data_IF_289815839032
#
_entry.id   IF_289815839032
#
_cell.length_a   1.000
_cell.length_b   1.000
_cell.length_c   1.000
_cell.angle_alpha   90.00
_cell.angle_beta   90.00
_cell.angle_gamma   90.00
#
_symmetry.space_group_name_H-M   'P 1'
#
loop_
_entity.id
_entity.type
_entity.pdbx_description
1 polymer ?
#
# COMPACT_ATOMS: atom_id res chain seq x y z
N UNK A 1 75.03 -37.92 5.44
CA UNK A 1 74.15 -37.04 4.43
C UNK A 1 73.66 -37.42 3.25
N UNK A 2 72.34 -38.17 3.72
CA UNK A 2 70.93 -38.22 2.41
C UNK A 2 69.68 -37.67 2.58
N UNK A 3 68.92 -36.83 1.87
CA UNK A 3 68.04 -36.01 1.79
C UNK A 3 66.81 -36.98 1.48
N UNK A 4 66.07 -36.48 2.71
CA UNK A 4 64.10 -36.67 2.56
C UNK A 4 63.44 -35.72 1.42
N UNK A 5 63.13 -36.51 0.52
CA UNK A 5 62.21 -35.46 -0.57
C UNK A 5 60.67 -35.69 0.58
N UNK A 6 60.50 -34.36 0.73
CA UNK A 6 58.76 -33.91 1.00
C UNK A 6 57.99 -33.89 -0.34
N UNK A 7 57.47 -34.58 -0.41
CA UNK A 7 56.25 -34.42 -1.89
C UNK A 7 55.25 -33.60 -1.47
N UNK A 8 54.97 -31.99 -2.36
CA UNK A 8 54.41 -31.40 -1.92
C UNK A 8 52.74 -31.60 -2.82
N UNK A 9 51.86 -31.68 -2.05
CA UNK A 9 50.32 -31.92 -2.47
C UNK A 9 49.69 -30.52 -2.88
N UNK A 10 50.22 -30.83 -4.04
CA UNK A 10 49.30 -29.14 -4.38
C UNK A 10 47.77 -29.87 -4.68
N UNK A 11 47.14 -29.56 -3.30
CA UNK A 11 45.20 -29.03 -3.26
C UNK A 11 45.17 -28.33 -4.06
N UNK A 12 43.91 -28.61 -5.32
CA UNK A 12 43.23 -27.93 -6.25
C UNK A 12 42.10 -27.41 -5.41
N UNK A 13 41.70 -26.48 -5.07
CA UNK A 13 41.14 -25.40 -4.51
C UNK A 13 39.74 -25.20 -5.22
N UNK A 14 38.90 -25.98 -5.20
CA UNK A 14 37.88 -25.73 -6.35
C UNK A 14 36.78 -24.24 -5.47
N UNK A 15 36.76 -23.40 -6.30
CA UNK A 15 36.21 -22.66 -6.00
C UNK A 15 34.62 -22.68 -6.62
N UNK A 16 33.64 -22.70 -5.35
CA UNK A 16 32.26 -22.96 -5.87
C UNK A 16 31.83 -22.18 -6.42
N UNK A 17 30.92 -21.89 -6.93
CA UNK A 17 30.14 -20.65 -7.79
C UNK A 17 29.16 -19.88 -6.86
N UNK A 18 30.07 -18.60 -7.21
CA UNK A 18 29.37 -17.32 -7.06
C UNK A 18 28.09 -17.36 -6.74
N UNK A 19 27.12 -17.40 -5.04
CA UNK A 19 26.28 -17.56 -5.21
C UNK A 19 25.46 -16.83 -5.98
N UNK A 20 24.67 -17.29 -6.78
CA UNK A 20 23.14 -16.37 -7.37
C UNK A 20 22.57 -16.25 -6.31
N UNK A 21 22.68 -15.37 -6.11
CA UNK A 21 22.34 -14.33 -4.78
C UNK A 21 20.44 -14.03 -6.00
N UNK A 22 19.41 -14.84 -5.65
CA UNK A 22 18.49 -15.30 -6.54
C UNK A 22 18.05 -13.62 -6.65
N UNK A 23 18.36 -13.26 -7.41
CA UNK A 23 17.75 -11.80 -8.36
C UNK A 23 16.14 -12.50 -8.37
N UNK A 24 15.60 -11.01 -7.99
CA UNK A 24 14.11 -11.26 -8.42
C UNK A 24 13.70 -10.16 -9.26
N UNK A 25 13.93 -10.84 -10.50
CA UNK A 25 13.63 -10.49 -11.61
C UNK A 25 12.40 -10.64 -12.37
N UNK A 26 11.62 -11.77 -12.11
CA UNK A 26 10.13 -12.00 -12.00
C UNK A 26 9.24 -12.29 -11.11
N UNK A 27 7.83 -12.32 -11.29
CA UNK A 27 6.95 -12.90 -10.58
C UNK A 27 7.51 -13.99 -9.46
N UNK A 28 7.58 -15.16 -10.32
CA UNK A 28 8.39 -16.53 -10.02
C UNK A 28 9.30 -16.19 -8.75
N UNK A 29 10.04 -15.31 -8.65
CA UNK A 29 11.30 -14.94 -8.16
C UNK A 29 11.07 -13.92 -7.53
N UNK A 30 10.17 -13.67 -7.11
CA UNK A 30 9.23 -11.87 -6.18
C UNK A 30 10.11 -12.26 -4.71
N UNK A 31 10.44 -11.35 -4.11
CA UNK A 31 11.12 -11.45 -2.57
C UNK A 31 8.99 -11.15 -1.99
N UNK A 32 9.46 -11.83 -0.61
CA UNK A 32 8.24 -11.47 0.03
C UNK A 32 8.29 -9.81 0.85
N UNK A 33 7.20 -9.02 0.86
CA UNK A 33 7.11 -8.03 1.58
C UNK A 33 5.94 -8.19 2.41
N UNK A 34 6.34 -7.77 3.39
CA UNK A 34 5.27 -8.02 4.91
C UNK A 34 4.85 -6.37 4.61
N UNK A 35 3.24 -6.33 4.78
CA UNK A 35 2.44 -5.09 4.61
C UNK A 35 3.06 -4.00 5.81
N UNK A 36 3.57 -3.40 5.69
CA UNK A 36 3.89 -1.94 6.69
C UNK A 36 4.90 -2.35 7.38
N UNK A 37 6.05 -3.49 6.62
CA UNK A 37 7.53 -2.84 7.42
C UNK A 37 8.06 -2.17 6.34
N UNK A 38 9.46 -2.05 7.28
CA UNK A 38 10.17 -0.99 6.83
C UNK A 38 10.68 -1.54 5.30
N UNK A 39 10.75 0.04 4.07
CA UNK A 39 11.46 -0.18 2.75
C UNK A 39 12.75 -1.16 3.03
N UNK A 40 12.52 -2.08 1.89
CA UNK A 40 13.64 -2.76 1.30
C UNK A 40 14.20 -1.94 -0.03
N UNK A 41 15.50 -2.38 -0.18
CA UNK A 41 16.75 -2.08 -1.17
C UNK A 41 16.54 -2.52 -2.06
N UNK A 42 16.15 -1.89 -3.02
CA UNK A 42 15.92 -2.90 -4.41
C UNK A 42 17.45 -1.83 -5.33
N UNK A 43 18.44 -2.57 -5.45
CA UNK A 43 19.42 -2.16 -7.10
C UNK A 43 18.85 -2.50 -8.39
N UNK A 44 18.50 -1.48 -9.14
CA UNK A 44 18.40 -1.64 -10.76
C UNK A 44 19.42 -1.16 -11.58
N UNK A 45 20.12 -2.23 -11.96
CA UNK A 45 21.22 -1.80 -12.94
C UNK A 45 21.33 -1.02 -14.35
N UNK A 46 19.90 -1.21 -15.25
CA UNK A 46 19.17 -0.07 -16.06
C UNK A 46 17.82 0.00 -16.25
N UNK A 47 17.50 0.32 -17.49
CA UNK A 47 16.34 0.32 -17.98
C UNK A 47 15.43 -0.59 -18.20
N UNK A 48 16.01 -1.73 -18.16
CA UNK A 48 16.07 -3.01 -18.35
C UNK A 48 15.77 -3.92 -17.34
N UNK A 49 16.30 -3.79 -16.33
CA UNK A 49 16.21 -3.80 -14.72
C UNK A 49 15.00 -4.24 -14.09
N UNK A 50 14.64 -5.39 -13.31
CA UNK A 50 13.34 -5.33 -12.65
C UNK A 50 13.77 -5.73 -10.88
N UNK A 51 12.74 -5.17 -10.09
CA UNK A 51 12.65 -5.93 -9.01
C UNK A 51 11.07 -6.19 -8.71
N UNK A 52 11.06 -7.69 -8.25
CA UNK A 52 10.05 -8.25 -7.66
C UNK A 52 9.34 -8.47 -6.47
N UNK A 53 8.29 -7.87 -6.06
CA UNK A 53 7.81 -8.05 -4.80
C UNK A 53 6.68 -8.68 -4.87
N UNK A 54 6.34 -9.91 -3.82
CA UNK A 54 5.00 -10.58 -3.86
C UNK A 54 4.42 -9.71 -2.30
N UNK A 55 3.35 -9.58 -2.05
CA UNK A 55 2.68 -9.34 -0.79
C UNK A 55 1.51 -10.31 -0.39
N UNK A 56 0.64 -10.28 0.86
CA UNK A 56 -0.55 -10.81 0.73
C UNK A 56 -1.46 -9.73 1.09
N UNK A 57 -2.41 -9.70 0.38
CA UNK A 57 -3.76 -8.29 0.30
C UNK A 57 -4.77 -9.31 1.10
N UNK A 58 -5.51 -8.66 1.52
CA UNK A 58 -7.00 -8.88 1.87
C UNK A 58 -8.00 -8.39 0.49
N UNK A 59 -8.61 -9.12 -0.18
CA UNK A 59 -9.76 -8.66 -0.75
C UNK A 59 -10.60 -7.31 -0.18
N UNK A 60 -11.17 -6.67 -0.99
CA UNK A 60 -11.65 -5.13 -0.51
C UNK A 60 -10.67 -4.60 0.56
N UNK A 61 -9.42 -4.26 0.12
CA UNK A 61 -8.89 -3.36 1.06
C UNK A 61 -8.14 -2.59 0.19
N UNK A 62 -7.94 -1.35 0.50
CA UNK A 62 -7.07 -0.27 -0.05
C UNK A 62 -5.65 -0.45 0.32
N UNK A 63 -4.70 -0.23 -0.42
CA UNK A 63 -3.35 -0.43 -0.11
C UNK A 63 -2.37 0.79 -1.53
N UNK A 64 -0.91 1.27 -0.56
CA UNK A 64 -0.42 2.02 -1.43
C UNK A 64 1.30 1.17 -1.97
N UNK A 65 1.95 1.00 -2.87
CA UNK A 65 3.00 0.34 -3.16
C UNK A 65 3.70 1.58 -3.64
N UNK A 66 4.57 2.19 -3.14
CA UNK A 66 5.82 3.30 -3.27
C UNK A 66 7.12 2.56 -3.64
N UNK A 67 7.69 3.16 -4.89
CA UNK A 67 9.34 2.95 -4.91
C UNK A 67 9.92 4.41 -5.18
N UNK A 68 10.79 4.68 -3.91
CA UNK A 68 11.25 5.73 -3.95
C UNK A 68 12.63 5.72 -4.08
N UNK A 69 13.40 7.03 -4.53
CA UNK A 69 15.15 7.32 -4.52
C UNK A 69 15.34 6.60 -3.21
N UNK A 70 16.55 5.49 -3.12
CA UNK A 70 17.34 5.22 -1.65
C UNK A 70 18.28 6.41 -1.09
N UNK A 71 18.11 6.70 -0.14
CA UNK A 71 19.54 7.60 0.60
C UNK A 71 20.20 7.04 0.88
N UNK A 72 20.79 6.05 0.56
CA UNK A 72 22.35 4.82 0.09
C UNK A 72 22.70 5.47 -0.99
N UNK A 73 22.11 5.88 -2.01
CA UNK A 73 21.78 6.58 -3.04
C UNK A 73 22.34 7.55 -3.43
N UNK A 74 21.86 8.41 -2.74
CA UNK A 74 21.96 10.15 -2.54
C UNK A 74 23.65 10.51 -2.20
N UNK A 75 24.53 9.42 -1.21
CA UNK A 75 25.77 9.73 -0.65
C UNK A 75 26.75 9.46 -1.79
N UNK A 76 26.37 8.68 -3.07
CA UNK A 76 27.35 8.26 -4.05
C UNK A 76 27.24 9.49 -5.30
N UNK A 77 28.20 10.78 -4.91
CA UNK A 77 28.60 11.66 -5.69
C UNK A 77 28.40 10.74 -7.33
N UNK A 78 27.27 11.18 -7.44
CA UNK A 78 27.05 11.16 -9.51
C UNK A 78 25.82 10.26 -9.72
N UNK A 79 25.20 9.90 -8.89
CA UNK A 79 23.64 9.40 -9.15
C UNK A 79 22.45 10.44 -9.93
N UNK A 80 22.31 10.41 -11.35
CA UNK A 80 21.29 11.53 -11.66
C UNK A 80 19.87 10.82 -11.24
N UNK A 81 19.26 11.64 -10.76
CA UNK A 81 17.96 11.36 -10.35
C UNK A 81 17.22 10.32 -11.03
N UNK A 82 17.21 9.17 -10.75
CA UNK A 82 16.77 7.98 -11.07
C UNK A 82 15.17 8.42 -11.09
N UNK A 83 14.11 7.72 -12.36
CA UNK A 83 12.69 7.93 -12.23
C UNK A 83 12.33 6.51 -12.01
N UNK A 84 11.86 6.05 -11.18
CA UNK A 84 11.28 4.77 -11.00
C UNK A 84 9.82 5.10 -11.36
N UNK A 85 9.62 3.28 -11.63
CA UNK A 85 8.10 2.94 -12.28
C UNK A 85 7.98 1.89 -11.37
N UNK A 86 6.27 1.76 -10.45
CA UNK A 86 6.00 1.21 -9.97
C UNK A 86 4.54 0.48 -10.66
N UNK A 87 4.79 -0.94 -11.06
CA UNK A 87 3.37 -1.90 -11.17
C UNK A 87 2.93 -2.65 -10.24
N UNK A 88 1.55 -2.41 -10.10
CA UNK A 88 1.24 -3.47 -9.01
C UNK A 88 0.26 -4.52 -10.02
N UNK A 89 0.75 -6.01 -9.65
CA UNK A 89 -0.03 -7.19 -10.13
C UNK A 89 -1.17 -7.98 -9.62
N UNK A 90 -2.37 -8.52 -9.80
CA UNK A 90 -3.10 -9.68 -8.86
C UNK A 90 -1.91 -10.86 -9.30
N UNK A 91 -2.61 -11.89 -8.74
CA UNK A 91 -1.76 -12.76 -8.53
C UNK A 91 -0.74 -13.99 -9.36
N UNK A 92 -1.89 -13.88 -10.74
CA UNK A 92 -1.08 -14.39 -12.42
C UNK A 92 0.09 -13.68 -12.47
N UNK A 93 0.79 -12.86 -11.43
CA UNK A 93 1.51 -11.83 -12.23
C UNK A 93 1.85 -10.99 -13.66
N UNK A 94 0.27 -11.42 -14.05
CA UNK A 94 0.26 -10.22 -15.25
C UNK A 94 -0.63 -9.11 -15.75
N UNK A 95 -1.71 -9.57 -14.84
CA UNK A 95 -3.06 -8.62 -14.88
C UNK A 95 -2.72 -7.36 -13.88
N UNK A 96 -2.64 -6.20 -14.40
CA UNK A 96 -2.45 -4.98 -13.67
C UNK A 96 -3.34 -4.33 -12.60
N UNK A 97 -2.95 -4.59 -11.76
CA UNK A 97 -4.20 -3.84 -10.65
C UNK A 97 -4.22 -1.88 -10.62
N UNK A 98 -2.76 -1.79 -10.73
CA UNK A 98 -2.43 -0.09 -10.72
C UNK A 98 -0.88 -0.06 -11.18
N UNK A 99 -0.98 0.86 -11.92
CA UNK A 99 0.66 1.82 -12.46
C UNK A 99 0.46 3.43 -11.88
N UNK A 100 2.14 3.59 -11.50
CA UNK A 100 2.46 5.41 -11.19
C UNK A 100 3.56 5.27 -12.00
N UNK A 101 4.46 6.56 -12.93
CA UNK A 101 5.26 6.66 -13.03
C UNK A 101 5.16 8.12 -13.16
N UNK A 102 5.49 8.18 -11.77
CA UNK A 102 6.04 9.85 -11.00
C UNK A 102 5.25 10.72 -11.69
N UNK A 103 4.39 10.57 -12.00
CA UNK A 103 3.59 11.78 -12.27
C UNK A 103 1.82 12.37 -11.26
N UNK A 104 2.16 13.10 -10.97
CA UNK A 104 0.80 14.52 -10.08
C UNK A 104 0.35 13.51 -8.83
N UNK A 105 0.99 12.56 -8.30
CA UNK A 105 0.57 11.65 -7.13
C UNK A 105 1.00 12.91 -5.83
N UNK A 106 -0.17 12.97 -4.75
CA UNK A 106 0.35 13.91 -3.83
C UNK A 106 0.82 12.83 -2.59
N UNK A 107 0.75 13.19 -1.33
CA UNK A 107 2.57 14.50 -1.60
C UNK A 107 3.49 14.61 -2.76
N UNK A 108 3.18 15.73 -3.19
CA UNK A 108 4.37 15.86 -4.94
C UNK A 108 5.67 15.32 -3.55
N UNK A 109 6.48 14.47 -4.29
CA UNK A 109 7.84 14.64 -4.44
C UNK A 109 8.61 14.46 -5.41
N UNK A 110 9.38 15.33 -5.79
CA UNK A 110 10.29 14.76 -7.11
C UNK A 110 10.86 13.09 -7.25
N UNK A 111 10.62 12.85 -8.22
CA UNK A 111 10.37 11.17 -8.85
C UNK A 111 10.56 10.09 -8.01
N UNK A 112 9.07 9.97 -7.50
CA UNK A 112 8.46 8.88 -6.56
C UNK A 112 7.32 8.33 -7.32
N UNK A 113 7.25 6.99 -7.33
CA UNK A 113 6.28 6.23 -7.85
C UNK A 113 5.12 5.43 -6.94
N UNK A 114 4.16 5.82 -7.07
CA UNK A 114 3.56 6.12 -6.06
C UNK A 114 1.99 5.12 -6.50
N UNK A 115 1.77 3.78 -6.76
CA UNK A 115 0.38 3.14 -7.12
C UNK A 115 -0.19 2.79 -5.95
N UNK A 116 -1.57 3.16 -5.35
CA UNK A 116 -2.44 3.28 -4.53
C UNK A 116 -3.41 2.58 -5.21
N UNK A 117 -4.26 1.78 -4.46
CA UNK A 117 -5.53 0.88 -4.87
C UNK A 117 -6.40 0.23 -3.90
N UNK A 118 -7.09 0.06 -4.55
CA UNK A 118 -8.31 -0.94 -3.87
C UNK A 118 -8.02 -2.56 -4.26
N UNK A 119 -7.43 -3.36 -3.83
CA UNK A 119 -7.59 -5.08 -3.63
C UNK A 119 -8.68 -5.62 -4.28
N UNK A 120 -8.87 -6.02 -5.68
CA UNK A 120 -9.50 -6.66 -5.87
C UNK A 120 -10.22 -7.78 -5.30
N UNK A 121 -11.29 -8.47 -5.52
CA UNK A 121 -12.21 -9.74 -4.67
C UNK A 121 -11.22 -11.21 -4.97
N UNK A 122 -10.29 -11.03 -5.75
CA UNK A 122 -9.20 -12.12 -6.32
C UNK A 122 -7.83 -12.46 -6.19
N UNK A 123 -8.23 -13.54 -5.57
CA UNK A 123 -6.68 -13.86 -5.08
C UNK A 123 -5.96 -13.41 -3.59
N UNK A 124 -5.08 -14.37 -3.20
CA UNK A 124 -4.72 -13.44 -1.84
C UNK A 124 -3.18 -13.13 -1.69
N UNK A 125 -2.79 -12.93 -3.49
CA UNK A 125 -0.98 -13.13 -3.49
C UNK A 125 -1.91 -12.02 -4.63
N UNK A 126 -0.37 -10.62 -4.43
CA UNK A 126 -0.23 -9.45 -4.91
C UNK A 126 1.16 -9.55 -5.44
N UNK A 127 1.62 -8.95 -6.80
CA UNK A 127 2.93 -8.30 -7.31
C UNK A 127 2.99 -7.24 -6.99
N UNK A 128 4.38 -6.83 -6.52
CA UNK A 128 5.11 -5.30 -7.31
C UNK A 128 6.27 -5.55 -7.90
N UNK A 129 5.85 -4.61 -8.89
CA UNK A 129 7.44 -4.59 -10.29
C UNK A 129 7.69 -3.33 -10.11
N UNK A 130 9.21 -2.51 -9.39
CA UNK A 130 10.00 -1.95 -9.59
C UNK A 130 10.88 -1.97 -10.81
N UNK A 131 10.79 -0.71 -11.50
CA UNK A 131 11.06 -0.67 -12.65
C UNK A 131 12.02 0.88 -13.08
N UNK A 132 13.19 1.24 -13.37
CA UNK A 132 13.28 2.55 -13.93
C UNK A 132 13.41 3.52 -15.74
N UNK A 133 13.25 3.87 -15.51
CA UNK A 133 13.64 5.10 -16.45
C UNK A 133 14.99 5.04 -17.11
N UNK A 134 15.68 5.31 -15.63
CA UNK A 134 17.36 5.17 -16.41
C UNK A 134 17.95 4.46 -16.61
N UNK A 135 19.01 4.44 -17.66
CA UNK A 135 20.17 3.20 -18.29
C UNK A 135 21.06 3.42 -17.02
N UNK A 136 21.20 4.24 -15.48
CA UNK A 136 22.30 4.17 -14.80
C UNK A 136 21.53 2.92 -13.67
N UNK A 137 23.03 2.65 -12.68
CA UNK A 137 22.57 1.74 -11.77
C UNK A 137 21.94 2.31 -10.88
N UNK A 138 20.86 1.92 -10.22
CA UNK A 138 20.38 2.85 -9.02
C UNK A 138 20.20 2.62 -7.89
N UNK A 139 19.47 2.68 -6.65
CA UNK A 139 18.83 1.77 -5.70
C UNK A 139 17.89 3.12 -5.19
N UNK A 140 16.65 1.99 -4.93
CA UNK A 140 15.28 2.59 -4.55
C UNK A 140 14.67 2.05 -3.44
N UNK A 141 14.15 2.58 -2.23
CA UNK A 141 13.19 1.70 -1.65
C UNK A 141 11.85 1.70 -1.68
N UNK A 142 11.37 0.22 -1.93
CA UNK A 142 9.90 -0.51 -1.78
C UNK A 142 9.71 -0.93 -0.78
N UNK A 143 8.20 -0.47 -0.63
CA UNK A 143 7.36 -0.74 0.51
C UNK A 143 6.26 -0.57 -0.26
N UNK A 144 5.10 -1.37 0.81
CA UNK A 144 3.74 -1.35 0.42
C UNK A 144 3.09 -0.72 2.01
N UNK A 145 2.11 -0.18 2.31
CA UNK A 145 1.16 -0.09 2.91
C UNK A 145 -0.04 -0.32 3.22
N UNK A 146 -1.07 -0.41 4.53
CA UNK A 146 -2.35 -0.53 3.87
C UNK A 146 -3.09 0.83 4.18
N UNK A 147 -3.73 1.21 3.63
CA UNK A 147 -4.08 2.74 3.50
C UNK A 147 -5.96 2.47 3.80
N UNK A 148 -6.12 1.36 4.46
CA UNK A 148 -7.63 0.76 4.73
C UNK A 148 -7.81 1.98 6.35
N UNK A 149 -9.11 3.18 6.18
CA UNK A 149 -9.29 3.54 7.31
C UNK A 149 -10.42 2.89 8.00
N UNK A 150 -10.47 2.88 9.27
CA UNK A 150 -11.05 2.61 10.00
C UNK A 150 -11.63 3.29 11.26
N UNK A 151 -12.98 3.40 11.66
CA UNK A 151 -13.68 4.11 12.98
C UNK A 151 -14.22 3.05 13.74
N UNK A 152 -13.67 2.36 14.83
CA UNK A 152 -14.55 1.79 16.07
C UNK A 152 -15.74 1.55 15.86
N UNK A 153 -16.48 2.39 16.49
CA UNK A 153 -17.79 2.57 16.89
C UNK A 153 -18.67 3.71 15.62
N UNK A 154 -20.07 3.05 15.15
CA UNK A 154 -20.90 3.89 14.85
C UNK A 154 -22.42 4.06 16.03
N UNK A 155 -23.65 4.55 15.88
CA UNK A 155 -24.31 3.80 16.63
C UNK A 155 -25.69 5.01 15.55
N UNK A 156 -26.77 4.10 15.10
CA UNK A 156 -27.90 4.89 14.53
C UNK A 156 -29.33 4.36 15.41
N UNK A 157 -29.15 4.11 16.55
CA UNK A 157 -31.14 4.00 17.25
C UNK A 157 -31.80 4.93 17.76
N UNK A 158 -32.66 4.25 18.42
CA UNK A 158 -33.58 5.87 19.04
C UNK A 158 -33.62 6.92 17.64
N UNK A 159 -33.29 8.09 18.56
CA UNK A 159 -33.42 9.11 17.85
C UNK A 159 -31.64 9.56 17.50
N UNK A 160 -31.17 8.67 17.61
CA UNK A 160 -29.10 9.00 17.28
C UNK A 160 -29.31 8.40 15.99
N UNK A 161 -28.33 9.80 14.88
CA UNK A 161 -27.50 9.20 14.15
C UNK A 161 -26.36 9.29 13.73
N UNK A 162 -25.74 8.48 13.07
CA UNK A 162 -24.51 8.60 12.56
C UNK A 162 -23.69 9.21 11.32
N UNK A 163 -23.13 10.32 11.11
CA UNK A 163 -22.73 11.07 10.65
C UNK A 163 -21.13 11.26 10.29
N UNK A 164 -20.75 10.35 8.82
CA UNK A 164 -19.56 10.33 8.93
C UNK A 164 -19.40 11.66 7.71
N UNK A 165 -17.97 12.11 8.03
CA UNK A 165 -17.39 13.25 7.10
C UNK A 165 -16.23 12.69 6.36
N UNK A 166 -16.13 12.86 5.36
CA UNK A 166 -14.25 12.57 4.70
C UNK A 166 -14.22 13.44 3.42
N UNK A 167 -13.18 13.89 3.76
CA UNK A 167 -12.59 15.36 3.46
C UNK A 167 -11.24 14.67 2.61
N UNK A 168 -10.83 15.01 0.91
CA UNK A 168 -9.82 14.86 0.68
C UNK A 168 -9.05 15.74 0.85
N UNK A 169 -7.70 15.56 0.91
CA UNK A 169 -6.81 16.29 1.15
C UNK A 169 -5.69 16.80 0.23
N UNK A 170 -5.94 15.91 -0.80
CA UNK A 170 -5.35 16.16 -1.65
C UNK A 170 -5.70 16.62 -3.22
N UNK A 171 -5.00 17.34 -4.06
CA UNK A 171 -5.28 18.40 -5.44
C UNK A 171 -5.99 17.06 -6.46
N UNK A 172 -5.81 16.41 -5.96
CA UNK A 172 -6.17 14.92 -7.74
C UNK A 172 -7.79 14.48 -6.63
N UNK A 173 -8.37 14.14 -7.88
CA UNK A 173 -9.65 13.08 -7.39
C UNK A 173 -9.55 12.03 -6.63
N UNK A 174 -10.38 11.79 -5.35
CA UNK A 174 -10.05 10.28 -4.75
C UNK A 174 -11.32 9.45 -4.65
N UNK A 175 -11.69 8.51 -5.34
CA UNK A 175 -12.31 7.25 -5.23
C UNK A 175 -12.60 6.39 -3.86
N UNK A 176 -13.53 6.38 -3.09
CA UNK A 176 -13.56 5.74 -1.73
C UNK A 176 -14.73 4.80 -1.69
N UNK A 177 -15.15 3.58 -0.86
CA UNK A 177 -16.28 2.95 -0.53
C UNK A 177 -16.14 3.08 0.69
N UNK A 178 -17.26 3.41 1.83
CA UNK A 178 -17.71 3.29 3.11
C UNK A 178 -18.17 2.01 2.82
N UNK A 179 -17.80 1.27 4.25
CA UNK A 179 -18.94 -0.05 4.57
C UNK A 179 -18.67 -0.21 5.70
N UNK A 180 -20.16 -0.27 6.45
CA UNK A 180 -20.56 0.07 7.72
C UNK A 180 -20.93 -1.90 8.05
N UNK A 181 -20.02 -2.29 9.12
CA UNK A 181 -20.41 -3.73 10.02
C UNK A 181 -21.29 -3.70 10.82
N UNK A 182 -21.81 -5.15 11.03
CA UNK A 182 -22.18 -5.39 12.51
C UNK A 182 -21.27 -5.49 13.29
N UNK A 183 -21.76 -5.77 14.81
CA UNK A 183 -20.77 -6.41 15.50
C UNK A 183 -20.45 -7.73 15.43
N UNK A 184 -21.02 -8.55 14.83
CA UNK A 184 -20.62 -9.56 14.04
C UNK A 184 -19.66 -9.65 12.71
N UNK A 185 -19.20 -8.28 12.47
CA UNK A 185 -18.36 -8.27 11.37
C UNK A 185 -18.86 -8.24 10.10
N UNK A 186 -20.10 -8.48 10.10
CA UNK A 186 -20.63 -8.26 8.59
C UNK A 186 -20.69 -7.35 7.80
N UNK A 187 -20.77 -6.89 6.61
CA UNK A 187 -21.28 -5.67 6.30
C UNK A 187 -22.90 -5.53 6.06
N UNK A 188 -23.29 -4.38 6.36
CA UNK A 188 -24.64 -4.32 6.54
C UNK A 188 -25.00 -2.96 6.08
N UNK A 189 -23.83 -2.12 5.55
CA UNK A 189 -24.44 -1.38 4.38
C UNK A 189 -22.96 -1.00 3.54
N UNK A 190 -23.47 -0.04 2.47
CA UNK A 190 -22.21 0.20 1.73
C UNK A 190 -23.01 1.52 0.56
N UNK A 191 -21.76 2.37 0.57
CA UNK A 191 -21.98 3.51 -0.25
C UNK A 191 -20.46 3.52 -1.31
N UNK A 192 -19.90 4.18 -2.46
CA UNK A 192 -19.07 4.61 -3.02
C UNK A 192 -19.68 5.92 -3.10
N UNK A 193 -18.57 7.03 -3.31
CA UNK A 193 -18.44 8.32 -4.33
C UNK A 193 -17.23 8.44 -4.68
N UNK A 194 -16.97 9.53 -5.71
CA UNK A 194 -15.36 10.51 -5.76
C UNK A 194 -15.36 11.61 -5.34
N UNK A 195 -14.50 12.01 -4.44
CA UNK A 195 -14.01 13.25 -4.40
C UNK A 195 -13.26 13.84 -4.63
N UNK A 196 -13.62 15.02 -5.73
CA UNK A 196 -12.83 16.08 -6.39
C UNK A 196 -11.55 16.29 -5.41
N UNK A 197 -10.42 17.03 -5.86
CA UNK A 197 -9.78 17.72 -5.26
C UNK A 197 -9.84 18.81 -4.31
N UNK A 198 -9.70 18.38 -2.99
CA UNK A 198 -9.67 19.36 -1.70
C UNK A 198 -11.09 19.60 -1.23
N UNK A 199 -11.93 18.60 -1.84
CA UNK A 199 -13.36 18.47 -1.75
C UNK A 199 -13.50 17.89 -0.58
N UNK A 200 -15.27 17.72 0.21
CA UNK A 200 -15.57 17.13 1.10
C UNK A 200 -16.69 16.46 0.72
N UNK A 201 -17.41 15.04 2.27
CA UNK A 201 -18.83 14.82 1.55
C UNK A 201 -19.21 14.50 3.22
N UNK A 202 -20.39 14.53 3.31
CA UNK A 202 -20.76 14.58 4.78
C UNK A 202 -21.93 12.74 4.05
N UNK A 203 -21.58 12.08 4.99
CA UNK A 203 -22.81 10.84 4.91
C UNK A 203 -23.75 10.01 5.93
N UNK A 204 -24.60 10.05 5.89
CA UNK A 204 -25.66 9.34 6.94
C UNK A 204 -25.32 8.37 6.57
N UNK A 205 -25.80 7.64 7.69
CA UNK A 205 -25.37 6.04 7.78
C UNK A 205 -26.82 5.83 7.80
N UNK A 206 -27.63 6.13 8.60
CA UNK A 206 -29.63 5.70 8.24
C UNK A 206 -29.99 5.48 7.06
N UNK A 207 -29.29 6.30 5.89
CA UNK A 207 -29.50 6.33 4.29
C UNK A 207 -29.06 4.76 3.82
N UNK A 208 -28.38 3.98 4.42
CA UNK A 208 -27.42 2.98 4.16
C UNK A 208 -27.65 1.45 4.97
N UNK A 209 -27.68 2.16 6.29
CA UNK A 209 -27.85 0.55 7.18
C UNK A 209 -29.23 0.59 8.47
N UNK A 210 -29.89 -0.57 7.90
CA UNK A 210 -30.98 -0.62 8.67
C UNK A 210 -31.15 -0.74 10.62
N UNK A 211 -31.34 0.07 10.81
CA UNK A 211 -31.14 1.14 12.25
C UNK A 211 -31.40 -0.22 13.45
N UNK A 212 -32.77 -1.22 12.96
CA UNK A 212 -33.43 -2.30 13.48
C UNK A 212 -32.53 -3.61 13.57
N UNK A 213 -32.09 -3.99 12.56
CA UNK A 213 -30.73 -5.06 12.63
C UNK A 213 -29.75 -4.77 12.76
N UNK A 214 -29.05 -4.17 12.78
CA UNK A 214 -27.74 -2.95 12.92
C UNK A 214 -27.68 -2.22 13.78
N UNK A 215 -28.21 -1.87 14.68
CA UNK A 215 -28.22 -0.48 15.70
C UNK A 215 -26.70 0.13 15.32
N UNK A 216 -25.85 -0.49 16.07
CA UNK A 216 -23.89 -0.34 15.80
C UNK A 216 -23.26 -1.12 15.36
N UNK A 217 -22.13 -0.90 15.53
CA UNK A 217 -21.06 -1.73 14.50
C UNK A 217 -19.58 -0.69 14.65
N UNK A 218 -18.89 -1.06 13.28
CA UNK A 218 -17.85 -0.06 12.99
C UNK A 218 -17.79 0.01 11.39
N UNK A 219 -17.04 0.96 10.96
CA UNK A 219 -16.89 1.70 9.66
C UNK A 219 -15.68 1.66 9.48
N UNK A 220 -15.20 1.06 7.66
CA UNK A 220 -14.20 0.80 7.07
C UNK A 220 -14.32 1.83 5.99
N UNK A 221 -13.32 2.62 5.42
CA UNK A 221 -13.44 3.37 4.14
C UNK A 221 -11.96 2.73 3.67
N UNK A 222 -12.27 2.37 1.97
CA UNK A 222 -11.27 2.27 1.20
C UNK A 222 -11.19 3.07 0.01
N UNK A 223 -9.79 3.63 0.05
CA UNK A 223 -9.99 4.53 -1.25
C UNK A 223 -8.34 4.28 -2.17
N UNK A 224 -8.12 4.84 -3.75
CA UNK A 224 -7.42 4.79 -4.29
C UNK A 224 -6.51 5.98 -4.00
N UNK A 225 -6.55 6.70 -3.38
CA UNK A 225 -5.63 7.64 -2.81
C UNK A 225 -3.99 7.40 -2.07
N UNK A 226 -3.43 8.12 -1.95
CA UNK A 226 -2.56 8.19 -1.15
C UNK A 226 -2.58 8.08 0.82
N UNK A 227 -1.69 7.60 1.62
CA UNK A 227 -1.66 7.45 3.11
C UNK A 227 -2.66 8.65 3.55
N UNK A 228 -2.66 9.74 3.17
CA UNK A 228 -2.92 10.57 4.04
C UNK A 228 -4.34 11.62 3.24
N UNK A 229 -4.01 10.75 1.57
CA UNK A 229 -5.40 11.42 0.68
C UNK A 229 -6.92 11.95 1.53
N UNK A 230 -7.05 11.08 2.19
CA UNK A 230 -8.58 10.62 3.17
C UNK A 230 -8.20 11.02 4.93
N UNK A 231 -8.96 12.26 5.16
CA UNK A 231 -8.98 12.32 6.77
C UNK A 231 -10.78 12.33 6.62
N UNK A 232 -10.82 11.99 7.70
CA UNK A 232 -12.84 11.65 8.40
C UNK A 232 -12.70 11.32 9.71
N UNK A 233 -13.63 11.72 9.76
CA UNK A 233 -14.47 11.44 11.06
C UNK A 233 -15.94 10.99 11.21
N UNK A 234 -16.88 10.14 12.51
CA UNK A 234 -17.98 10.28 12.38
C UNK A 234 -18.02 10.80 13.45
N UNK A 235 -19.57 11.44 13.84
CA UNK A 235 -20.09 11.99 14.93
C UNK A 235 -21.52 11.64 15.26
N UNK A 236 -21.65 10.81 16.22
CA UNK A 236 -23.35 10.13 16.37
C UNK A 236 -23.67 11.43 17.16
N UNK A 237 -24.77 11.64 16.94
CA UNK A 237 -25.69 12.92 17.34
C UNK A 237 -27.27 12.41 17.52
N UNK A 238 -27.82 12.99 18.50
CA UNK A 238 -28.95 12.84 18.87
C UNK A 238 -30.00 14.37 19.08
N UNK A 239 -31.17 14.14 18.20
CA UNK A 239 -31.95 15.15 17.63
C UNK A 239 -32.46 15.66 18.75
N UNK A 240 -33.29 14.74 19.73
CA UNK A 240 -33.94 15.37 21.18
C UNK A 240 -32.78 15.95 22.23
N UNK A 241 -31.52 14.86 22.67
CA UNK A 241 -30.87 15.69 23.33
C UNK A 241 -29.41 16.41 22.84
N UNK A 242 -29.24 16.64 21.17
CA UNK A 242 -28.46 17.75 20.98
C UNK A 242 -26.89 16.67 21.77
N UNK A 243 -26.88 15.54 22.45
CA UNK A 243 -25.44 14.80 22.94
C UNK A 243 -25.20 14.31 21.57
N UNK A 244 -23.50 14.48 21.57
CA UNK A 244 -22.87 14.05 20.17
C UNK A 244 -21.61 13.47 20.57
N UNK A 245 -20.92 12.68 20.02
CA UNK A 245 -19.88 11.47 20.58
C UNK A 245 -19.12 11.32 19.07
N UNK A 246 -17.71 11.57 18.63
CA UNK A 246 -17.15 12.02 17.99
C UNK A 246 -16.12 10.31 17.72
N UNK A 247 -15.69 10.00 16.76
CA UNK A 247 -14.89 9.03 16.63
C UNK A 247 -14.21 9.18 15.40
N UNK A 248 -12.68 9.32 15.79
CA UNK A 248 -12.37 9.75 14.07
C UNK A 248 -11.85 8.05 13.56
N UNK A 249 -11.60 8.14 12.01
CA UNK A 249 -11.28 6.86 11.39
C UNK A 249 -9.34 6.86 12.02
N UNK A 250 -8.82 5.92 11.34
CA UNK A 250 -7.54 5.80 12.25
C UNK A 250 -6.89 5.16 10.83
N UNK A 251 -6.00 5.04 10.48
CA UNK A 251 -5.55 3.83 9.02
C UNK A 251 -5.03 2.75 10.18
N UNK A 252 -5.30 1.10 9.57
CA UNK A 252 -4.95 0.30 10.75
C UNK A 252 -3.49 -0.26 9.99
N UNK A 253 -2.14 0.71 11.20
CA UNK A 253 -0.86 0.25 10.59
C UNK A 253 -0.96 -1.23 11.56
N UNK A 254 0.12 -1.79 10.41
CA UNK A 254 0.83 -3.48 11.22
C UNK A 254 1.39 -2.79 12.03
N UNK A 255 0.82 -3.31 13.57
CA UNK A 255 1.66 -3.36 14.90
C UNK A 255 3.28 -4.30 14.41
#
# INVERSE_FOLDING_TARGET
MRFFHQGLLAGLLFLAPVELLAQNVSSGTAVRLTIGQQAVVQNLANNTSQGWFNFQPRPGRSYCASVTFSHISALASGMTQGDPVVTVFQSDGTTVVAINDDIGTEPDADLQSRACFIWPSVGNTGFIRATQVSNTANSYDVRIIETTMFCPWFFISGDYNAFTLIRNTTDSSVNFTVNWRNSAGAIVGTTSGTLAGNANTAINAVSFVNSATAPNGSIEIVHDGSEDALKASTTTLSATTGLGFDALFEQRRSQ
#
